data_IF_693825962769
#
_entry.id   IF_693825962769
#
_cell.length_a   1.000
_cell.length_b   1.000
_cell.length_c   1.000
_cell.angle_alpha   90.00
_cell.angle_beta   90.00
_cell.angle_gamma   90.00
#
_symmetry.space_group_name_H-M   'P 1'
#
loop_
_entity.id
_entity.type
_entity.pdbx_description
1 polymer ?
#
# COMPACT_ATOMS: atom_id res chain seq x y z
N UNK A 1 -9.46 1.83 -7.30
CA UNK A 1 -10.69 2.16 -5.88
C UNK A 1 -10.13 3.67 -5.37
N UNK A 2 -10.82 4.59 -5.06
CA UNK A 2 -10.13 5.75 -4.40
C UNK A 2 -10.84 5.90 -2.68
N UNK A 3 -9.46 5.98 -1.84
CA UNK A 3 -9.95 6.36 -0.66
C UNK A 3 -9.49 7.52 -0.14
N UNK A 4 -9.71 8.03 1.15
CA UNK A 4 -9.19 8.62 1.81
C UNK A 4 -8.36 8.64 3.14
N UNK A 5 -6.91 8.95 3.01
CA UNK A 5 -6.41 8.89 4.62
C UNK A 5 -5.67 10.37 5.02
N UNK A 6 -5.93 10.35 6.16
CA UNK A 6 -5.73 12.17 6.28
C UNK A 6 -6.09 13.39 5.45
N UNK A 7 -7.60 13.14 5.10
CA UNK A 7 -7.87 14.26 4.40
C UNK A 7 -7.22 14.08 2.61
N UNK A 8 -6.43 13.06 2.68
CA UNK A 8 -5.57 12.97 1.18
C UNK A 8 -6.40 12.11 0.26
N UNK A 9 -6.46 12.51 -0.59
CA UNK A 9 -7.21 11.40 -1.76
C UNK A 9 -6.11 10.38 -2.61
N UNK A 10 -6.35 9.44 -2.35
CA UNK A 10 -5.51 8.23 -3.03
C UNK A 10 -6.05 7.16 -3.72
N UNK A 11 -5.62 6.78 -4.65
CA UNK A 11 -5.69 5.48 -5.62
C UNK A 11 -5.21 4.17 -5.67
N UNK A 12 -6.32 3.18 -5.67
CA UNK A 12 -5.93 1.45 -5.61
C UNK A 12 -6.13 1.65 -7.01
N UNK A 13 -4.58 0.70 -7.79
CA UNK A 13 -5.26 0.68 -9.65
C UNK A 13 -4.53 -1.01 -9.32
N UNK A 14 -5.32 -1.71 -10.06
CA UNK A 14 -4.61 -2.87 -10.39
C UNK A 14 -3.74 -2.88 -11.52
N UNK A 15 -1.95 -3.00 -11.76
CA UNK A 15 -1.96 -3.46 -13.02
C UNK A 15 -1.12 -4.40 -13.75
N UNK A 16 -0.51 -4.16 -14.58
CA UNK A 16 0.13 -5.75 -15.20
C UNK A 16 1.84 -5.60 -15.10
N UNK A 17 2.57 -6.39 -14.95
CA UNK A 17 3.98 -6.56 -14.19
C UNK A 17 4.74 -5.50 -15.20
N UNK A 18 4.46 -5.04 -16.84
CA UNK A 18 5.21 -4.50 -17.61
C UNK A 18 4.59 -2.68 -17.13
N UNK A 19 4.00 -2.54 -16.29
CA UNK A 19 3.87 -1.38 -15.55
C UNK A 19 4.59 -1.25 -14.37
N UNK A 20 4.98 -2.35 -13.60
CA UNK A 20 5.79 -2.19 -12.39
C UNK A 20 7.14 -2.06 -13.12
N UNK A 21 7.38 -2.84 -14.18
CA UNK A 21 9.17 -2.83 -14.84
C UNK A 21 9.71 -1.65 -15.38
N UNK A 22 8.52 -0.76 -16.39
CA UNK A 22 8.28 1.01 -16.35
C UNK A 22 8.82 2.00 -15.49
N UNK A 23 8.52 1.65 -14.39
CA UNK A 23 8.93 2.42 -12.97
C UNK A 23 9.95 2.21 -12.09
N UNK A 24 10.00 0.70 -12.27
CA UNK A 24 11.48 0.38 -11.48
C UNK A 24 12.69 -0.29 -12.53
N UNK A 25 13.32 0.57 -12.79
CA UNK A 25 14.09 0.69 -13.85
C UNK A 25 15.27 -0.83 -13.16
N UNK A 26 15.55 -0.76 -12.23
CA UNK A 26 16.50 -1.90 -11.33
C UNK A 26 16.31 -3.42 -11.72
N UNK A 27 14.98 -3.26 -11.66
CA UNK A 27 14.60 -4.84 -11.66
C UNK A 27 14.97 -5.43 -12.61
N UNK A 28 15.69 -6.71 -11.73
CA UNK A 28 16.62 -7.41 -12.85
C UNK A 28 15.45 -8.77 -13.22
N UNK A 29 14.43 -8.94 -13.40
CA UNK A 29 13.69 -10.29 -14.06
C UNK A 29 13.23 -11.37 -13.31
N UNK A 30 14.07 -11.15 -12.75
CA UNK A 30 14.01 -12.44 -11.41
C UNK A 30 12.73 -12.70 -10.45
N UNK A 31 12.08 -11.87 -10.43
CA UNK A 31 11.18 -11.44 -9.09
C UNK A 31 9.61 -10.76 -9.98
N UNK A 32 8.55 -10.82 -9.36
CA UNK A 32 7.66 -10.33 -9.83
C UNK A 32 7.28 -9.50 -8.67
N UNK A 33 6.85 -7.78 -8.44
CA UNK A 33 6.49 -7.24 -8.07
C UNK A 33 4.84 -7.47 -7.77
N UNK A 34 4.32 -7.42 -6.29
CA UNK A 34 2.88 -7.94 -6.52
C UNK A 34 2.70 -6.40 -5.77
N UNK A 35 3.12 -5.46 -5.56
CA UNK A 35 2.23 -3.67 -5.28
C UNK A 35 3.89 -2.49 -4.72
N UNK A 36 3.26 -1.35 -5.31
CA UNK A 36 4.21 -0.34 -4.81
C UNK A 36 3.14 0.70 -4.22
N UNK A 37 3.35 1.31 -3.38
CA UNK A 37 3.14 2.62 -3.07
C UNK A 37 3.83 3.90 -3.63
N UNK A 38 3.23 5.13 -4.27
CA UNK A 38 3.78 6.31 -4.93
C UNK A 38 2.93 7.71 -4.31
N UNK A 39 3.90 8.14 -3.24
CA UNK A 39 3.66 9.11 -2.56
C UNK A 39 3.53 10.88 -2.65
N UNK A 40 4.25 10.55 -4.41
CA UNK A 40 4.33 11.63 -4.97
C UNK A 40 3.12 11.97 -5.99
N UNK A 41 2.63 11.17 -6.21
CA UNK A 41 1.30 11.33 -7.30
C UNK A 41 -0.42 10.01 -6.28
N UNK A 42 0.05 10.05 -5.43
CA UNK A 42 -0.57 9.23 -3.96
C UNK A 42 -1.79 8.50 -4.77
N UNK A 43 -0.54 6.98 -5.47
CA UNK A 43 -0.86 5.92 -5.67
C UNK A 43 -0.76 5.05 -5.24
N UNK A 44 -1.32 4.10 -4.95
CA UNK A 44 -0.90 2.32 -4.75
C UNK A 44 -1.08 1.54 -5.78
N UNK A 45 -0.16 0.64 -6.26
CA UNK A 45 -0.60 -0.18 -7.69
C UNK A 45 -0.33 -1.29 -6.45
N UNK A 46 -0.90 -2.63 -7.52
CA UNK A 46 -1.28 -3.80 -6.68
C UNK A 46 -1.25 -4.38 -8.26
N UNK A 47 -0.59 -5.85 -8.32
CA UNK A 47 -0.24 -6.33 -9.27
C UNK A 47 -1.68 -7.44 -9.78
N UNK A 48 -2.06 -6.95 -11.03
CA UNK A 48 -3.56 -7.70 -10.95
C UNK A 48 -3.87 -9.38 -11.22
N UNK A 49 -2.73 -9.89 -11.79
CA UNK A 49 -2.83 -11.32 -11.95
C UNK A 49 -2.34 -11.82 -10.91
N UNK A 50 -2.67 -12.01 -9.56
CA UNK A 50 -2.04 -12.85 -8.78
C UNK A 50 -3.64 -13.16 -7.74
N UNK A 51 -3.61 -13.58 -6.57
CA UNK A 51 -4.42 -14.40 -5.74
C UNK A 51 -5.54 -13.42 -5.03
N UNK A 52 -6.91 -13.45 -4.52
CA UNK A 52 -7.00 -12.70 -3.79
C UNK A 52 -6.64 -12.51 -2.49
N UNK A 53 -5.85 -13.60 -2.10
CA UNK A 53 -4.98 -13.81 -0.82
C UNK A 53 -3.81 -12.86 -0.78
N UNK A 54 -3.55 -12.67 -2.34
CA UNK A 54 -1.67 -12.44 -2.06
C UNK A 54 -2.38 -10.49 -2.36
N UNK A 55 -3.20 -10.78 -2.98
CA UNK A 55 -3.59 -8.83 -3.19
C UNK A 55 -3.96 -8.18 -1.64
N UNK A 56 -4.79 -9.16 -1.05
CA UNK A 56 -5.42 -8.10 0.22
C UNK A 56 -3.65 -8.14 1.48
N UNK A 57 -2.72 -9.40 1.16
CA UNK A 57 -1.62 -8.98 1.97
C UNK A 57 -0.79 -8.09 1.70
N UNK A 58 -0.57 -8.12 0.13
CA UNK A 58 0.09 -6.56 -0.37
C UNK A 58 -0.64 -5.12 -0.22
N UNK A 59 -1.75 -5.08 -0.09
CA UNK A 59 -2.59 -4.00 0.30
C UNK A 59 -2.61 -3.77 1.65
N UNK A 60 -1.91 -4.94 2.54
CA UNK A 60 -1.99 -4.22 4.14
C UNK A 60 -0.44 -4.01 4.04
N UNK A 61 0.25 -4.15 3.44
CA UNK A 61 1.53 -3.46 3.30
C UNK A 61 1.72 -2.05 2.81
N UNK A 62 1.32 -2.17 1.30
CA UNK A 62 1.57 -1.04 0.49
C UNK A 62 1.07 0.34 1.39
N UNK A 63 -0.73 0.09 2.47
CA UNK A 63 -1.09 0.90 3.25
C UNK A 63 -0.54 1.17 4.28
N UNK A 64 0.01 0.32 4.86
CA UNK A 64 1.14 0.85 5.91
C UNK A 64 2.03 1.77 5.75
N UNK A 65 2.69 1.61 4.04
CA UNK A 65 3.77 2.69 3.63
C UNK A 65 2.62 4.11 3.45
N UNK A 66 1.56 4.40 3.25
CA UNK A 66 0.94 5.09 3.08
C UNK A 66 0.51 6.11 4.29
N UNK A 67 0.48 5.07 6.00
CA UNK A 67 0.25 5.45 6.59
C UNK A 67 1.10 6.35 7.55
N UNK A 68 2.39 5.68 6.96
CA UNK A 68 3.17 5.95 7.58
C UNK A 68 3.62 7.51 6.63
N UNK A 69 3.83 7.73 5.60
CA UNK A 69 3.63 8.72 4.84
C UNK A 69 3.17 9.80 5.40
N UNK A 70 1.52 9.57 5.73
CA UNK A 70 0.90 10.56 6.09
C UNK A 70 0.56 11.35 7.55
N UNK A 71 1.26 10.07 8.03
CA UNK A 71 0.76 10.70 9.62
C UNK A 71 2.28 10.84 10.48
N UNK A 72 3.93 10.02 9.49
CA UNK A 72 4.25 10.47 10.56
C UNK A 72 5.81 10.52 9.63
N UNK A 73 6.30 11.75 10.27
CA UNK A 73 7.48 12.54 9.68
C UNK A 73 8.84 11.77 9.99
N UNK A 74 9.35 11.36 8.59
CA UNK A 74 10.66 10.48 8.05
C UNK A 74 12.07 10.89 8.62
N UNK A 75 12.23 12.49 8.84
CA UNK A 75 13.29 12.90 9.57
C UNK A 75 13.78 12.09 10.32
N UNK A 76 14.98 11.09 10.30
CA UNK A 76 15.97 11.17 11.44
C UNK A 76 14.82 9.98 12.62
N UNK A 77 14.02 9.37 11.90
CA UNK A 77 13.28 8.37 12.98
C UNK A 77 13.99 6.94 13.27
N UNK A 78 14.35 7.13 14.12
CA UNK A 78 14.27 5.17 14.87
C UNK A 78 12.92 4.54 15.97
N UNK A 79 12.74 4.56 14.99
CA UNK A 79 11.45 2.97 15.57
C UNK A 79 11.94 2.73 17.13
N UNK A 80 11.48 2.68 18.27
CA UNK A 80 11.98 1.68 18.90
C UNK A 80 10.45 0.50 18.65
N UNK A 81 10.41 -0.36 19.55
CA UNK A 81 9.79 -1.63 19.53
C UNK A 81 8.27 -1.15 19.94
N UNK A 82 8.14 0.07 21.01
CA UNK A 82 7.17 0.13 21.35
C UNK A 82 6.61 1.24 20.62
N UNK A 83 6.86 1.83 19.41
CA UNK A 83 6.92 3.01 18.47
C UNK A 83 6.40 2.40 17.88
N UNK A 84 7.01 0.68 17.11
CA UNK A 84 6.53 0.03 16.39
C UNK A 84 5.05 -0.29 16.77
N UNK A 85 4.57 -0.86 18.07
CA UNK A 85 3.55 -1.42 18.40
C UNK A 85 2.40 -0.50 18.29
N UNK A 86 2.64 1.11 18.71
CA UNK A 86 1.61 1.64 18.86
C UNK A 86 1.46 2.36 17.37
N UNK A 87 2.06 2.20 16.62
CA UNK A 87 2.29 2.52 15.16
C UNK A 87 1.21 1.59 14.42
N UNK A 88 1.33 0.16 15.32
CA UNK A 88 0.21 -1.06 14.15
C UNK A 88 -0.81 -0.81 15.03
N UNK A 89 -0.84 -0.45 16.39
CA UNK A 89 -2.45 -0.30 17.37
C UNK A 89 -3.45 0.76 16.19
N UNK A 90 -2.34 2.14 16.59
CA UNK A 90 -3.18 2.92 15.98
C UNK A 90 -3.57 2.97 14.36
N UNK A 91 -2.92 2.56 13.84
CA UNK A 91 -3.10 2.46 12.05
C UNK A 91 -3.94 1.28 11.90
N UNK A 92 -4.50 0.79 12.75
CA UNK A 92 -5.47 -1.21 12.31
C UNK A 92 -6.21 -0.75 11.51
N UNK A 93 -7.59 -0.10 12.36
CA UNK A 93 -9.04 0.47 12.40
C UNK A 93 -8.58 1.18 10.50
N UNK A 94 -7.94 2.19 10.82
CA UNK A 94 -7.94 3.12 9.32
C UNK A 94 -7.78 2.25 7.63
N UNK A 95 -6.51 1.19 8.31
CA UNK A 95 -6.25 0.52 6.81
C UNK A 95 -7.19 -0.86 6.78
N UNK A 96 -7.70 -1.19 7.81
CA UNK A 96 -8.50 -2.30 7.93
C UNK A 96 -9.73 -2.55 7.27
N UNK A 97 -10.34 -1.08 7.35
CA UNK A 97 -11.55 -0.59 6.76
C UNK A 97 -11.42 -0.29 5.08
N UNK A 98 -10.36 0.48 4.91
CA UNK A 98 -9.99 0.74 3.43
C UNK A 98 -9.49 -1.27 2.94
N UNK A 99 -8.84 -1.89 3.47
CA UNK A 99 -8.58 -3.16 2.43
C UNK A 99 -10.69 -3.92 2.78
N UNK A 100 -11.25 -3.86 3.79
CA UNK A 100 -12.26 -4.63 3.59
C UNK A 100 -13.30 -3.86 2.51
N UNK A 101 -13.18 -2.24 2.41
CA UNK A 101 -14.21 -1.53 0.70
C UNK A 101 -13.07 -2.00 -0.54
N UNK A 102 -12.25 -2.34 -0.25
CA UNK A 102 -11.46 -2.88 -1.76
C UNK A 102 -11.71 -4.28 -2.13
N UNK A 103 -12.04 -5.07 -0.89
CA UNK A 103 -11.98 -6.68 -0.59
C UNK A 103 -13.32 -6.88 -1.36
N UNK A 104 -14.73 -5.65 -0.88
CA UNK A 104 -16.16 -6.21 -1.09
C UNK A 104 -16.29 -4.99 -2.33
N UNK A 105 -15.44 -4.50 -3.34
CA UNK A 105 -15.75 -3.97 -4.43
C UNK A 105 -14.90 -4.52 -5.76
N UNK A 106 -13.99 -5.34 -4.95
CA UNK A 106 -13.60 -6.18 -6.15
C UNK A 106 -13.96 -7.89 -5.96
N UNK A 107 -14.37 -8.28 -5.24
CA UNK A 107 -15.21 -9.34 -4.83
C UNK A 107 -16.44 -9.69 -5.60
N UNK A 108 -17.07 -8.63 -6.48
CA UNK A 108 -18.37 -8.44 -7.47
C UNK A 108 -18.32 -8.69 -9.10
#
# INVERSE_FOLDING_TARGET
MKFKINDREWIIKEVEQDMFNKVHNDFSGEGCYYGTTFPSIQEIWLYKDTTKEMKKKTLYHELMHCYLYNFISFNNINFSIDDFCDISANSHDIIHKIVEDYLERSGK
#
